data_IF_056253086062
#
_entry.id   IF_056253086062
#
_cell.length_a   1.000
_cell.length_b   1.000
_cell.length_c   1.000
_cell.angle_alpha   90.00
_cell.angle_beta   90.00
_cell.angle_gamma   90.00
#
_symmetry.space_group_name_H-M   'P 1'
#
loop_
_entity.id
_entity.type
_entity.pdbx_description
1 polymer ?
#
# COMPACT_ATOMS: atom_id res chain seq x y z
N UNK A 1 -0.67 7.57 12.52
CA UNK A 1 -0.72 9.09 12.19
C UNK A 1 -1.38 9.23 11.44
N UNK A 2 -1.63 8.47 10.22
CA UNK A 2 -2.81 8.73 9.35
C UNK A 2 -4.45 8.72 9.86
N UNK A 3 -4.53 7.68 10.94
CA UNK A 3 -5.62 7.10 11.29
C UNK A 3 -6.63 8.93 12.17
N UNK A 4 -5.49 9.58 13.12
CA UNK A 4 -6.14 11.20 13.52
C UNK A 4 -6.53 12.20 12.40
N UNK A 5 -5.54 12.41 11.40
CA UNK A 5 -5.74 13.07 10.57
C UNK A 5 -7.35 12.43 9.52
N UNK A 6 -7.44 11.49 9.52
CA UNK A 6 -8.34 10.84 8.34
C UNK A 6 -9.76 11.13 9.03
N UNK A 7 -10.08 10.87 10.67
CA UNK A 7 -10.94 11.25 11.39
C UNK A 7 -11.49 12.80 11.66
N UNK A 8 -10.36 13.54 11.12
CA UNK A 8 -10.52 14.90 11.56
C UNK A 8 -11.19 15.48 10.18
N UNK A 9 -10.54 15.04 9.06
CA UNK A 9 -10.79 15.24 7.67
C UNK A 9 -12.00 14.82 6.74
N UNK A 10 -12.05 13.61 6.90
CA UNK A 10 -13.20 12.96 6.41
C UNK A 10 -14.88 12.43 7.12
N UNK A 11 -14.87 12.43 8.00
CA UNK A 11 -15.91 12.80 8.78
C UNK A 11 -16.42 14.07 8.59
N UNK A 12 -16.15 15.14 8.95
CA UNK A 12 -16.67 16.41 8.01
C UNK A 12 -17.04 16.54 7.12
N UNK A 13 -16.12 16.38 6.05
CA UNK A 13 -16.74 16.21 4.47
C UNK A 13 -17.67 15.68 3.95
N UNK A 14 -17.59 14.05 4.60
CA UNK A 14 -18.79 13.58 4.23
C UNK A 14 -20.46 13.81 5.20
N UNK A 15 -20.11 14.14 6.19
CA UNK A 15 -21.16 15.03 7.18
C UNK A 15 -21.94 15.97 6.15
N UNK A 16 -20.84 16.77 5.43
CA UNK A 16 -21.59 18.16 5.23
C UNK A 16 -21.82 17.91 3.93
N UNK A 17 -21.49 16.99 3.37
CA UNK A 17 -21.99 17.10 1.67
C UNK A 17 -23.36 16.31 1.33
N UNK A 18 -24.07 16.08 3.09
CA UNK A 18 -25.40 15.09 3.39
C UNK A 18 -26.09 15.73 3.46
N UNK A 19 -25.42 17.15 3.57
CA UNK A 19 -26.79 18.37 3.85
C UNK A 19 -27.52 18.93 2.55
N UNK A 20 -26.91 18.67 1.49
CA UNK A 20 -27.84 19.21 -0.08
C UNK A 20 -27.99 18.14 -0.53
N UNK A 21 -29.43 18.28 -0.44
CA UNK A 21 -30.63 17.18 -0.71
C UNK A 21 -31.09 17.20 -2.41
N UNK A 22 -30.74 17.55 -3.34
CA UNK A 22 -31.23 17.70 -4.28
C UNK A 22 -30.20 17.11 -5.49
N UNK A 23 -28.73 16.05 -5.74
CA UNK A 23 -28.15 15.24 -6.50
C UNK A 23 -29.02 13.65 -6.26
N UNK A 24 -29.29 13.32 -7.38
CA UNK A 24 -29.60 12.16 -7.95
C UNK A 24 -28.64 10.80 -7.38
N UNK A 25 -29.12 9.81 -7.24
CA UNK A 25 -28.41 8.75 -6.66
C UNK A 25 -27.64 8.23 -6.98
N UNK A 26 -27.49 8.21 -8.54
CA UNK A 26 -26.15 7.58 -9.44
C UNK A 26 -25.01 9.06 -9.04
N UNK A 27 -25.36 10.19 -8.88
CA UNK A 27 -24.18 11.01 -9.04
C UNK A 27 -23.83 10.86 -7.76
N UNK A 28 -24.34 10.71 -6.52
CA UNK A 28 -24.02 10.38 -5.01
C UNK A 28 -22.83 8.97 -5.32
N UNK A 29 -23.07 8.39 -5.79
CA UNK A 29 -22.32 7.24 -6.26
C UNK A 29 -20.91 6.57 -6.86
N UNK A 30 -20.88 8.25 -7.72
CA UNK A 30 -19.34 8.64 -8.30
C UNK A 30 -18.94 9.44 -7.29
N UNK A 31 -18.92 10.80 -7.10
CA UNK A 31 -18.51 11.91 -6.19
C UNK A 31 -17.78 11.05 -5.08
N UNK A 32 -18.96 10.61 -4.65
CA UNK A 32 -19.42 10.42 -3.18
C UNK A 32 -18.97 8.83 -2.19
N UNK A 33 -19.33 8.05 -2.72
CA UNK A 33 -18.99 6.74 -2.49
C UNK A 33 -17.99 5.78 -3.34
N UNK A 34 -17.68 6.29 -4.01
CA UNK A 34 -16.15 5.94 -5.10
C UNK A 34 -15.19 6.66 -4.70
N UNK A 35 -15.17 7.98 -4.29
CA UNK A 35 -13.89 8.40 -3.52
C UNK A 35 -14.21 7.67 -1.93
N UNK A 36 -14.76 7.48 -1.61
CA UNK A 36 -14.65 7.27 -0.02
C UNK A 36 -14.72 5.95 0.13
N UNK A 37 -14.75 4.76 -1.16
CA UNK A 37 -14.05 3.45 -1.29
C UNK A 37 -12.82 3.61 -1.70
N UNK A 38 -12.32 4.27 -2.74
CA UNK A 38 -10.55 4.39 -3.03
C UNK A 38 -10.01 4.62 -1.53
N UNK A 39 -10.32 5.81 -1.10
CA UNK A 39 -9.77 6.86 0.08
C UNK A 39 -9.71 5.34 1.09
N UNK A 40 -10.90 4.60 1.41
CA UNK A 40 -10.74 3.53 2.29
C UNK A 40 -10.01 2.55 1.82
N UNK A 41 -10.00 1.96 1.09
CA UNK A 41 -9.14 0.94 0.37
C UNK A 41 -7.47 1.32 0.84
N UNK A 42 -6.85 2.40 -0.14
CA UNK A 42 -5.79 3.28 0.09
C UNK A 42 -5.06 3.42 1.36
N UNK A 43 -5.62 3.82 2.51
CA UNK A 43 -5.73 3.64 4.03
C UNK A 43 -5.56 2.39 4.35
N UNK A 44 -5.87 1.61 4.41
CA UNK A 44 -6.32 0.27 4.52
C UNK A 44 -4.57 -0.50 4.48
N UNK A 45 -4.69 -0.22 2.71
CA UNK A 45 -2.88 -0.57 2.32
C UNK A 45 -2.22 0.36 2.68
N UNK A 46 -1.65 1.63 2.79
CA UNK A 46 -1.14 2.51 3.35
C UNK A 46 -0.75 1.74 4.76
N UNK A 47 -1.42 1.71 5.88
CA UNK A 47 -1.14 1.28 6.95
C UNK A 47 -0.10 -0.39 7.31
N UNK A 48 -0.65 -0.99 6.47
CA UNK A 48 -0.04 -2.33 6.10
C UNK A 48 1.59 -2.48 5.51
N UNK A 49 1.91 -1.06 5.31
CA UNK A 49 3.36 -0.86 5.15
C UNK A 49 3.95 -0.11 5.87
N UNK A 50 3.43 0.28 6.94
CA UNK A 50 4.29 0.71 8.19
C UNK A 50 4.41 -0.22 9.12
N UNK A 51 3.69 -1.45 9.18
CA UNK A 51 4.05 -2.53 9.93
C UNK A 51 5.22 -2.64 9.83
N UNK A 52 5.87 -3.64 11.35
CA UNK A 52 7.69 -3.74 10.90
C UNK A 52 7.60 -4.98 10.07
N UNK A 53 7.03 -5.54 9.59
CA UNK A 53 7.58 -7.09 8.27
C UNK A 53 6.93 -6.68 7.33
N UNK A 54 7.66 -6.01 6.00
CA UNK A 54 6.98 -5.54 4.94
C UNK A 54 7.09 -6.76 4.22
N UNK A 55 8.40 -6.97 3.34
CA UNK A 55 8.48 -8.38 3.13
C UNK A 55 10.06 -9.48 3.38
N UNK A 56 9.05 -10.91 3.52
CA UNK A 56 10.87 -11.56 4.34
C UNK A 56 11.53 -12.04 2.76
N UNK A 57 13.01 -11.84 2.41
CA UNK A 57 13.93 -12.06 1.64
C UNK A 57 14.78 -13.42 2.16
N UNK A 58 14.95 -14.21 0.88
CA UNK A 58 16.48 -15.38 1.39
C UNK A 58 17.34 -14.53 2.05
N UNK A 59 17.38 -14.18 3.01
CA UNK A 59 18.79 -14.38 3.88
C UNK A 59 19.61 -15.54 3.88
N UNK A 60 20.94 -15.05 4.39
CA UNK A 60 22.49 -16.29 4.45
C UNK A 60 21.95 -16.32 5.82
N UNK A 61 22.20 -18.09 6.19
CA UNK A 61 22.22 -18.41 7.25
C UNK A 61 22.76 -17.74 8.53
N UNK A 62 24.12 -17.19 8.16
CA UNK A 62 25.34 -16.62 9.11
C UNK A 62 24.77 -15.20 9.57
N UNK A 63 23.46 -14.95 8.81
CA UNK A 63 23.20 -13.28 9.32
C UNK A 63 22.70 -13.23 11.02
N UNK A 64 23.05 -11.98 11.97
CA UNK A 64 22.43 -11.93 12.95
C UNK A 64 21.15 -11.35 12.42
N UNK A 65 20.26 -11.24 13.51
CA UNK A 65 18.62 -10.49 13.67
C UNK A 65 18.99 -8.87 12.56
N UNK A 66 19.62 -7.90 13.21
CA UNK A 66 19.56 -6.45 12.05
C UNK A 66 20.07 -6.82 10.89
N UNK A 67 21.49 -7.90 10.32
CA UNK A 67 21.26 -7.56 8.72
C UNK A 67 20.25 -8.60 8.35
N UNK A 68 19.18 -9.49 8.79
CA UNK A 68 17.97 -9.97 8.47
C UNK A 68 17.32 -8.56 7.92
N UNK A 69 16.83 -7.59 8.94
CA UNK A 69 16.10 -6.69 9.13
C UNK A 69 16.37 -5.64 7.99
N UNK A 70 17.89 -5.55 8.14
CA UNK A 70 18.37 -4.72 6.94
C UNK A 70 18.45 -4.63 5.44
N UNK A 71 18.53 -6.75 4.93
CA UNK A 71 18.24 -7.10 3.77
C UNK A 71 16.78 -7.20 3.59
N UNK A 72 15.94 -7.23 4.24
CA UNK A 72 14.30 -7.12 4.23
C UNK A 72 13.79 -6.08 3.78
N UNK A 73 14.48 -4.83 4.22
CA UNK A 73 14.16 -3.33 3.60
C UNK A 73 14.81 -3.02 2.33
N UNK A 74 16.17 -3.37 2.19
CA UNK A 74 16.63 -3.54 0.92
C UNK A 74 16.13 -4.07 -0.46
N UNK A 75 15.30 -5.13 -0.09
CA UNK A 75 14.37 -5.71 -0.92
C UNK A 75 13.27 -5.49 -1.05
N UNK A 76 12.63 -4.33 -0.41
CA UNK A 76 11.41 -3.97 -0.30
C UNK A 76 11.83 -2.51 -1.35
N UNK A 77 12.74 -2.06 -0.74
CA UNK A 77 12.76 -0.39 -1.66
C UNK A 77 13.49 -0.83 -3.16
N UNK A 78 14.11 -1.94 -3.18
CA UNK A 78 14.64 -2.46 -4.60
C UNK A 78 13.71 -3.00 -5.42
N UNK A 79 14.02 -2.07 -6.62
CA UNK A 79 13.23 -3.07 -7.87
C UNK A 79 13.34 -4.92 -7.68
N UNK A 80 12.18 -5.31 -7.65
CA UNK A 80 12.42 -6.91 -7.83
C UNK A 80 11.68 -7.40 -9.18
N UNK A 81 12.05 -8.39 -9.86
CA UNK A 81 11.07 -9.17 -11.02
C UNK A 81 11.24 -10.66 -10.88
N UNK A 82 10.16 -11.09 -11.73
CA UNK A 82 9.90 -12.76 -11.19
C UNK A 82 10.83 -13.40 -12.39
N UNK A 83 11.16 -14.39 -12.16
CA UNK A 83 11.79 -15.40 -12.97
C UNK A 83 11.33 -16.85 -12.67
N UNK A 84 10.89 -17.56 -13.79
CA UNK A 84 10.60 -18.96 -14.03
C UNK A 84 11.47 -19.94 -13.52
N UNK A 85 11.11 -21.03 -12.46
CA UNK A 85 12.15 -21.58 -11.17
C UNK A 85 12.61 -22.77 -12.52
N UNK A 86 12.32 -22.85 -13.84
CA UNK A 86 13.29 -23.86 -14.66
C UNK A 86 13.85 -22.77 -15.62
N UNK A 87 14.68 -21.18 -15.61
CA UNK A 87 14.93 -20.59 -15.77
C UNK A 87 16.28 -20.44 -15.11
N UNK A 88 17.30 -20.07 -16.07
CA UNK A 88 18.47 -19.44 -15.66
C UNK A 88 18.43 -17.88 -15.50
N UNK A 89 19.16 -17.66 -14.47
CA UNK A 89 19.22 -15.63 -14.13
C UNK A 89 20.01 -15.31 -14.97
N UNK A 90 19.47 -14.53 -15.82
CA UNK A 90 20.20 -13.60 -17.02
C UNK A 90 21.61 -12.95 -16.03
N UNK A 91 22.32 -12.96 -16.96
CA UNK A 91 23.82 -12.06 -16.16
C UNK A 91 23.45 -10.66 -16.93
N UNK A 92 22.77 -10.33 -18.54
CA UNK A 92 22.77 -9.35 -18.20
C UNK A 92 21.38 -8.51 -17.52
N UNK A 93 21.41 -6.92 -17.42
CA UNK A 93 21.08 -6.29 -16.07
C UNK A 93 19.85 -6.12 -16.93
N UNK A 94 19.60 -5.33 -18.43
CA UNK A 94 18.61 -5.58 -19.33
C UNK A 94 17.43 -6.69 -19.96
N UNK A 95 18.41 -7.77 -19.41
CA UNK A 95 16.82 -8.98 -19.53
C UNK A 95 16.87 -9.25 -18.25
N UNK A 96 16.77 -8.36 -17.45
CA UNK A 96 16.44 -8.99 -15.80
C UNK A 96 15.17 -8.26 -15.69
#
# INVERSE_FOLDING_TARGET
MVDIIYLITLVPTVLLSTLRSDDDGFDKMNYKYTVALLVLFSTITATKQFDDDRIECWSRANFIKPYVDYTNQICYISSTYYIDRNRTIPHNIEER
#
